data_IF_454449568865
#
_entry.id   IF_454449568865
#
_cell.length_a   1.000
_cell.length_b   1.000
_cell.length_c   1.000
_cell.angle_alpha   90.00
_cell.angle_beta   90.00
_cell.angle_gamma   90.00
#
_symmetry.space_group_name_H-M   'P 1'
#
loop_
_entity.id
_entity.type
_entity.pdbx_description
1 polymer ?
#
# COMPACT_ATOMS: atom_id res chain seq x y z
N UNK A 1 2.53 13.24 -5.13
CA UNK A 1 0.96 12.60 -5.16
C UNK A 1 0.13 12.54 -3.90
N UNK A 2 -0.85 13.17 -3.36
CA UNK A 2 -1.45 12.60 -2.20
C UNK A 2 -3.30 12.20 -2.35
N UNK A 3 -3.49 11.24 -1.50
CA UNK A 3 -4.41 10.37 -1.60
C UNK A 3 -5.08 10.72 0.02
N UNK A 4 -6.31 11.05 0.52
CA UNK A 4 -6.98 11.26 2.09
C UNK A 4 -5.33 11.60 2.53
N UNK A 5 -5.17 10.55 3.63
CA UNK A 5 -3.92 11.08 4.99
C UNK A 5 -2.91 10.57 3.85
N UNK A 6 -2.10 9.55 3.14
CA UNK A 6 -1.34 8.88 2.33
C UNK A 6 -0.70 9.84 1.21
N UNK A 7 0.31 10.04 1.48
CA UNK A 7 0.72 10.75 0.03
C UNK A 7 2.45 10.76 0.00
N UNK A 8 2.69 11.11 -1.17
CA UNK A 8 4.49 10.49 -1.63
C UNK A 8 5.11 11.65 -2.16
N UNK A 9 6.32 12.12 -2.27
CA UNK A 9 6.75 13.27 -2.44
C UNK A 9 8.05 12.84 -3.20
N UNK A 10 8.01 12.63 -4.54
CA UNK A 10 9.12 12.70 -5.35
C UNK A 10 10.17 13.96 -5.36
N UNK A 11 11.54 13.32 -4.90
CA UNK A 11 12.55 14.44 -4.71
C UNK A 11 13.81 14.08 -5.70
N UNK A 12 14.27 14.70 -6.39
CA UNK A 12 15.85 14.57 -7.37
C UNK A 12 16.66 14.39 -6.32
N UNK A 13 16.83 14.64 -5.37
CA UNK A 13 18.01 13.85 -4.38
C UNK A 13 17.92 13.83 -3.24
N UNK A 14 18.79 12.66 -2.52
CA UNK A 14 18.85 12.01 -0.92
C UNK A 14 18.80 13.71 -0.11
N UNK A 15 19.31 14.37 -0.50
CA UNK A 15 19.66 16.05 0.26
C UNK A 15 18.66 16.67 0.30
N UNK A 16 17.75 16.82 -0.66
CA UNK A 16 16.16 17.32 -1.28
C UNK A 16 15.63 16.52 -0.15
N UNK A 17 15.34 15.10 -0.80
CA UNK A 17 14.35 14.74 0.15
C UNK A 17 14.48 14.72 1.74
N UNK A 18 16.02 14.53 2.51
CA UNK A 18 16.14 14.66 3.67
C UNK A 18 15.43 16.76 4.55
N UNK A 19 15.56 17.27 3.06
CA UNK A 19 15.16 18.76 3.93
C UNK A 19 13.57 18.59 3.76
N UNK A 20 12.93 18.36 2.56
CA UNK A 20 11.43 17.80 2.76
C UNK A 20 11.12 17.20 3.86
N UNK A 21 11.78 15.97 4.23
CA UNK A 21 10.94 15.34 5.25
C UNK A 21 11.17 16.03 6.86
N UNK A 22 12.22 16.72 7.10
CA UNK A 22 12.64 17.60 8.04
C UNK A 22 11.32 18.76 8.37
N UNK A 23 11.53 19.17 6.80
CA UNK A 23 10.11 20.35 6.84
C UNK A 23 8.76 19.98 6.96
N UNK A 24 8.05 18.76 6.52
CA UNK A 24 6.95 17.87 7.12
C UNK A 24 6.83 17.44 8.14
N UNK A 25 8.12 17.28 9.20
CA UNK A 25 7.54 16.37 10.58
C UNK A 25 7.36 17.76 11.11
N UNK A 26 7.97 18.73 10.58
CA UNK A 26 8.17 20.54 11.73
C UNK A 26 6.39 20.81 11.38
N UNK A 27 5.89 20.64 10.03
CA UNK A 27 4.90 21.19 9.90
C UNK A 27 3.82 20.39 10.61
N UNK A 28 3.54 19.10 10.39
CA UNK A 28 2.81 18.05 11.03
C UNK A 28 2.60 18.14 12.43
N UNK A 29 4.01 18.39 13.17
CA UNK A 29 4.28 18.19 14.65
C UNK A 29 3.78 19.69 15.41
N UNK A 30 4.21 20.71 14.54
CA UNK A 30 3.23 22.05 15.82
C UNK A 30 2.44 22.61 14.77
N UNK A 31 1.81 22.54 14.01
CA UNK A 31 0.56 22.96 13.14
C UNK A 31 -0.63 22.05 13.42
N UNK A 32 -0.14 21.13 12.75
CA UNK A 32 -1.49 20.06 13.18
C UNK A 32 -1.58 19.20 14.55
N UNK A 33 -0.43 19.52 15.05
CA UNK A 33 -0.11 18.75 16.56
C UNK A 33 -0.33 17.07 16.12
N UNK A 34 -0.33 16.46 15.73
CA UNK A 34 -0.09 14.64 14.66
C UNK A 34 1.39 14.77 14.76
N UNK A 35 1.44 13.31 15.77
CA UNK A 35 2.62 12.39 15.93
C UNK A 35 2.69 12.21 14.53
N UNK A 36 3.98 12.10 13.79
CA UNK A 36 4.74 11.64 12.72
C UNK A 36 4.77 10.14 12.89
N UNK A 37 4.13 9.02 12.92
CA UNK A 37 5.07 7.99 13.48
C UNK A 37 6.05 7.43 12.51
N UNK A 38 7.44 7.51 12.71
CA UNK A 38 8.96 7.16 12.26
C UNK A 38 8.98 5.80 11.49
N UNK A 39 8.31 5.07 11.64
CA UNK A 39 8.28 3.56 11.21
C UNK A 39 7.02 3.91 9.94
N UNK A 40 6.80 4.76 9.59
CA UNK A 40 5.72 4.21 8.47
C UNK A 40 6.27 5.28 7.42
N UNK A 41 6.66 6.42 7.69
CA UNK A 41 7.54 7.64 7.19
C UNK A 41 9.19 7.47 6.54
N UNK A 42 9.55 6.59 5.51
CA UNK A 42 11.01 6.33 4.86
C UNK A 42 11.31 7.18 3.68
N UNK A 43 12.52 7.37 3.72
CA UNK A 43 13.27 8.08 2.57
C UNK A 43 13.19 6.83 1.38
N UNK A 44 13.09 6.42 0.22
CA UNK A 44 13.34 5.49 -0.25
C UNK A 44 14.03 5.56 -1.72
N UNK A 45 15.16 5.61 -2.22
CA UNK A 45 15.83 5.62 -3.18
C UNK A 45 14.98 4.70 -4.63
N UNK A 46 13.94 5.14 -5.13
CA UNK A 46 13.12 4.46 -6.23
C UNK A 46 14.07 3.69 -7.46
N UNK A 47 15.09 4.30 -7.85
CA UNK A 47 16.35 3.60 -8.66
C UNK A 47 16.97 2.28 -7.72
N UNK A 48 16.54 1.68 -6.49
CA UNK A 48 17.87 0.88 -5.88
C UNK A 48 16.30 0.28 -5.47
N UNK A 49 15.82 0.41 -4.53
CA UNK A 49 14.53 -0.51 -4.17
C UNK A 49 12.82 0.01 -4.28
N UNK A 50 12.14 -1.06 -4.35
CA UNK A 50 10.60 -0.83 -4.52
C UNK A 50 10.27 -0.19 -3.48
N UNK A 51 8.89 0.93 -3.70
CA UNK A 51 8.38 1.30 -2.56
C UNK A 51 6.41 0.89 -2.78
N UNK A 52 6.30 0.66 -1.83
CA UNK A 52 5.25 0.63 -1.59
C UNK A 52 3.38 1.67 -1.59
N UNK A 53 2.96 2.14 -2.45
CA UNK A 53 1.48 3.04 -2.47
C UNK A 53 0.60 2.83 -2.71
N UNK A 54 -0.54 2.83 -2.06
CA UNK A 54 -1.82 2.72 -2.13
C UNK A 54 -1.97 0.89 -2.77
N UNK A 55 -1.41 -0.03 -2.42
CA UNK A 55 -1.75 -1.53 -2.45
C UNK A 55 -0.78 -1.67 -4.03
N UNK A 56 -0.28 -0.86 -4.62
CA UNK A 56 0.69 -1.20 -5.27
C UNK A 56 2.32 -1.09 -4.86
N UNK A 57 2.89 -1.75 -5.69
CA UNK A 57 4.83 -1.86 -5.54
C UNK A 57 4.88 -1.36 -7.00
N UNK A 58 5.73 -0.24 -6.78
CA UNK A 58 6.35 0.65 -7.38
C UNK A 58 8.05 -0.10 -7.67
N UNK A 59 9.03 0.19 -8.62
CA UNK A 59 10.15 -0.35 -8.86
C UNK A 59 10.37 -0.20 -10.24
N UNK A 60 11.52 1.00 -10.82
CA UNK A 60 11.57 1.97 -11.76
C UNK A 60 10.13 2.01 -12.72
N UNK A 61 10.37 1.56 -13.82
CA UNK A 61 9.32 1.37 -15.08
C UNK A 61 8.14 0.58 -14.72
N UNK A 62 8.11 -0.39 -13.41
CA UNK A 62 7.00 -1.53 -13.17
C UNK A 62 5.99 -1.42 -12.42
N UNK A 63 5.51 -1.62 -12.55
CA UNK A 63 4.52 -1.32 -11.33
C UNK A 63 3.53 -2.53 -11.20
N UNK A 64 3.32 -2.60 -10.02
CA UNK A 64 2.95 -4.25 -9.76
C UNK A 64 1.98 -4.60 -8.71
N UNK A 65 0.97 -5.45 -8.50
CA UNK A 65 0.44 -5.56 -6.90
C UNK A 65 1.46 -5.64 -5.88
N UNK A 66 0.75 -4.94 -4.40
CA UNK A 66 1.96 -5.03 -3.55
C UNK A 66 1.92 -6.40 -3.01
N UNK A 67 3.03 -7.33 -2.71
CA UNK A 67 2.75 -8.73 -2.87
C UNK A 67 1.83 -8.88 -0.80
N UNK A 68 1.94 -7.71 0.05
CA UNK A 68 0.95 -8.09 0.91
C UNK A 68 -0.45 -7.73 1.02
N UNK A 69 -0.79 -6.95 -0.05
CA UNK A 69 -2.34 -7.25 -0.72
C UNK A 69 -2.36 -8.53 -1.75
N UNK A 70 -1.51 -9.16 -2.30
CA UNK A 70 -1.71 -9.99 -3.16
C UNK A 70 -1.73 -11.26 -2.35
N UNK A 71 -1.37 -11.48 -0.91
CA UNK A 71 -1.02 -12.41 0.10
C UNK A 71 -2.41 -12.11 0.42
N UNK A 72 -3.22 -11.30 0.59
CA UNK A 72 -4.46 -11.12 1.19
C UNK A 72 -5.37 -11.43 0.24
N UNK A 73 -5.87 -11.17 -0.80
CA UNK A 73 -6.54 -11.43 -1.81
C UNK A 73 -5.89 -12.91 -2.01
N UNK A 74 -5.03 -13.71 -2.35
CA UNK A 74 -4.99 -15.14 -2.01
C UNK A 74 -5.46 -15.67 -1.06
N UNK A 75 -5.20 -15.04 0.11
CA UNK A 75 -6.08 -15.58 1.56
C UNK A 75 -7.49 -15.78 1.67
N UNK A 76 -8.03 -14.58 1.14
CA UNK A 76 -9.56 -14.23 0.92
C UNK A 76 -10.23 -15.42 0.40
N UNK A 77 -9.54 -15.51 -1.17
CA UNK A 77 -10.21 -16.94 -2.21
C UNK A 77 -10.06 -17.95 -1.25
N UNK A 78 -8.60 -18.05 -1.03
CA UNK A 78 -8.65 -20.10 -0.41
C UNK A 78 -9.54 -19.57 1.23
N UNK A 79 -10.34 -18.34 1.71
CA UNK A 79 -10.72 -19.09 2.64
C UNK A 79 -12.49 -19.03 2.10
N UNK A 80 -13.31 -18.01 1.22
CA UNK A 80 -13.64 -18.03 0.37
C UNK A 80 -14.44 -19.62 -0.43
N UNK A 81 -13.31 -20.57 -0.77
CA UNK A 81 -12.90 -21.83 -1.55
C UNK A 81 -12.74 -22.79 -0.77
N UNK A 82 -13.53 -22.84 0.52
CA UNK A 82 -12.77 -24.02 1.64
C UNK A 82 -13.63 -25.64 1.16
N UNK A 83 -12.48 -26.30 1.21
CA UNK A 83 -13.42 -27.68 0.54
C UNK A 83 -14.45 -28.31 1.61
N UNK A 84 -14.66 -27.80 2.97
CA UNK A 84 -15.73 -28.18 3.43
C UNK A 84 -16.54 -27.01 3.74
N UNK A 85 -17.53 -27.12 3.06
CA UNK A 85 -18.52 -26.65 2.63
C UNK A 85 -20.04 -26.80 2.59
N UNK A 86 -21.02 -26.73 2.55
CA UNK A 86 -22.47 -26.70 2.53
C UNK A 86 -22.82 -26.54 0.74
N UNK A 87 -22.27 -25.40 0.86
CA UNK A 87 -23.01 -24.93 -0.58
C UNK A 87 -22.55 -26.00 -1.69
N UNK A 88 -23.60 -25.43 -2.88
CA UNK A 88 -23.85 -26.21 -3.97
C UNK A 88 -22.06 -25.09 -4.78
N UNK A 89 -21.49 -26.21 -5.71
CA UNK A 89 -20.53 -25.36 -6.44
C UNK A 89 -20.91 -24.43 -7.41
N UNK A 90 -21.92 -24.17 -7.95
CA UNK A 90 -22.69 -22.76 -8.65
C UNK A 90 -22.98 -21.56 -7.77
N UNK A 91 -23.57 -22.20 -6.59
CA UNK A 91 -23.65 -21.26 -5.76
C UNK A 91 -23.00 -20.19 -4.88
N UNK A 92 -21.80 -21.08 -4.90
CA UNK A 92 -20.52 -20.47 -4.67
C UNK A 92 -19.83 -19.78 -5.77
N UNK A 93 -19.93 -20.12 -6.97
CA UNK A 93 -18.89 -19.26 -7.90
C UNK A 93 -19.99 -17.78 -8.02
N UNK A 94 -21.56 -18.55 -8.16
CA UNK A 94 -22.09 -16.77 -8.45
C UNK A 94 -21.98 -16.11 -7.41
N UNK A 95 -22.56 -16.59 -6.24
CA UNK A 95 -22.99 -15.61 -4.89
C UNK A 95 -21.51 -15.12 -3.99
N UNK A 96 -20.59 -15.64 -4.47
CA UNK A 96 -19.45 -15.73 -3.16
C UNK A 96 -18.05 -14.80 -4.10
N UNK A 97 -17.47 -16.40 -5.01
CA UNK A 97 -16.07 -16.08 -5.77
C UNK A 97 -16.37 -14.62 -6.54
N UNK A 98 -17.64 -14.85 -7.70
CA UNK A 98 -17.68 -13.67 -8.29
C UNK A 98 -17.82 -12.24 -8.40
N UNK A 99 -18.49 -11.97 -7.27
CA UNK A 99 -18.46 -10.80 -6.42
C UNK A 99 -17.40 -10.29 -5.90
N UNK A 100 -16.51 -11.27 -5.87
CA UNK A 100 -15.24 -10.72 -5.02
C UNK A 100 -14.05 -10.34 -6.18
N UNK A 101 -13.87 -11.09 -7.16
CA UNK A 101 -13.26 -11.11 -8.45
C UNK A 101 -13.31 -10.14 -9.07
#
# INVERSE_FOLDING_TARGET
MRFADDFIVLCCSAKGSERVMRGIKKYVENEMKLTVYPTKSVIVNAEEEPFTFLGYEFYLNYRGIAPKKEKIFKGKVKRLTRRNQTLSIEVLVDDTLNPYL
#
